data_IF_823974147797
#
_entry.id   IF_823974147797
#
_cell.length_a   1.000
_cell.length_b   1.000
_cell.length_c   1.000
_cell.angle_alpha   90.00
_cell.angle_beta   90.00
_cell.angle_gamma   90.00
#
_symmetry.space_group_name_H-M   'P 1'
#
loop_
_entity.id
_entity.type
_entity.pdbx_description
1 polymer ?
#
# COMPACT_ATOMS: atom_id res chain seq x y z
N UNK A 1 -26.62 8.84 -45.97
CA UNK A 1 -26.31 10.18 -45.38
C UNK A 1 -24.99 10.10 -45.15
N UNK A 2 -23.68 10.01 -46.54
CA UNK A 2 -22.52 10.16 -45.97
C UNK A 2 -21.42 11.21 -45.46
N UNK A 3 -20.85 11.15 -45.39
CA UNK A 3 -19.44 11.93 -44.65
C UNK A 3 -19.04 12.65 -43.21
N UNK A 4 -17.88 12.17 -42.53
CA UNK A 4 -16.44 11.63 -43.22
C UNK A 4 -15.79 12.15 -41.79
N UNK A 5 -14.68 11.29 -41.72
CA UNK A 5 -13.82 11.23 -40.50
C UNK A 5 -12.66 12.22 -40.83
N UNK A 6 -11.39 12.69 -40.33
CA UNK A 6 -10.76 13.72 -40.67
C UNK A 6 -10.05 13.37 -38.72
N UNK A 7 -9.01 12.74 -38.97
CA UNK A 7 -8.18 12.79 -37.74
C UNK A 7 -7.02 13.59 -38.33
N UNK A 8 -6.65 14.19 -37.71
CA UNK A 8 -5.32 14.93 -37.37
C UNK A 8 -4.62 14.99 -36.66
N UNK A 9 -3.23 13.83 -37.00
CA UNK A 9 -2.05 13.21 -35.99
C UNK A 9 -0.80 14.55 -36.65
N UNK A 10 -0.55 15.36 -35.48
CA UNK A 10 0.48 16.49 -35.83
C UNK A 10 1.82 16.18 -34.92
N UNK A 11 2.93 15.21 -35.47
CA UNK A 11 4.22 15.11 -34.83
C UNK A 11 5.29 15.69 -35.51
N UNK A 12 5.51 16.90 -34.88
CA UNK A 12 6.78 17.66 -34.75
C UNK A 12 7.68 16.99 -34.01
N UNK A 13 8.94 16.04 -35.01
CA UNK A 13 10.10 15.90 -34.81
C UNK A 13 11.39 16.93 -35.49
N UNK A 14 12.04 17.58 -34.50
CA UNK A 14 12.97 18.80 -35.04
C UNK A 14 14.32 18.07 -34.31
N UNK A 15 14.94 17.69 -35.60
CA UNK A 15 16.41 17.17 -35.51
C UNK A 15 17.25 17.54 -34.31
N UNK A 16 17.92 17.37 -33.99
CA UNK A 16 19.23 17.69 -33.17
C UNK A 16 20.56 17.13 -34.48
N UNK A 17 21.41 17.97 -34.72
CA UNK A 17 22.44 18.87 -35.94
C UNK A 17 23.46 19.45 -34.66
N UNK A 18 24.69 18.37 -34.27
CA UNK A 18 25.92 19.28 -33.52
C UNK A 18 26.98 17.79 -34.20
N UNK A 19 27.33 18.32 -35.35
CA UNK A 19 28.57 17.97 -35.57
C UNK A 19 30.02 18.73 -34.60
N UNK A 20 30.93 18.09 -34.12
CA UNK A 20 32.03 19.02 -34.09
C UNK A 20 32.80 17.86 -33.98
N UNK A 21 33.97 17.87 -34.81
CA UNK A 21 35.27 17.22 -35.07
C UNK A 21 36.65 17.24 -33.80
N UNK A 22 37.24 16.35 -34.32
CA UNK A 22 38.87 16.08 -34.22
C UNK A 22 39.89 16.65 -33.18
N UNK A 23 39.83 15.68 -32.24
CA UNK A 23 41.75 15.23 -32.06
C UNK A 23 42.44 15.98 -30.56
N UNK A 24 42.78 15.00 -30.06
CA UNK A 24 44.03 15.14 -29.40
C UNK A 24 44.23 15.62 -28.33
N UNK A 25 45.02 14.33 -27.72
CA UNK A 25 46.01 14.21 -26.58
C UNK A 25 45.54 14.28 -24.96
N UNK A 26 45.73 13.24 -24.19
CA UNK A 26 46.64 12.99 -22.53
C UNK A 26 46.05 13.94 -21.81
N UNK A 27 45.60 12.92 -20.99
CA UNK A 27 45.50 12.68 -19.57
C UNK A 27 45.13 11.80 -19.14
N UNK A 28 45.84 10.13 -18.85
CA UNK A 28 44.83 9.32 -18.10
C UNK A 28 44.53 9.29 -16.32
N UNK A 29 43.93 10.65 -16.40
CA UNK A 29 43.14 10.80 -15.45
C UNK A 29 42.37 9.19 -14.43
N UNK A 30 43.05 8.69 -13.50
CA UNK A 30 42.18 7.87 -12.91
C UNK A 30 41.06 8.60 -12.13
N UNK A 31 40.08 8.82 -12.54
CA UNK A 31 38.92 9.58 -12.23
C UNK A 31 38.10 8.51 -11.66
N UNK A 32 38.23 7.93 -10.58
CA UNK A 32 38.33 7.09 -9.37
C UNK A 32 36.36 7.65 -9.04
N UNK A 33 35.27 7.46 -9.95
CA UNK A 33 34.13 7.79 -9.93
C UNK A 33 33.30 6.51 -9.06
N UNK A 34 33.76 7.20 -7.55
CA UNK A 34 32.82 6.57 -6.75
C UNK A 34 31.52 7.35 -7.05
N UNK A 35 30.85 7.49 -7.55
CA UNK A 35 29.40 7.75 -7.92
C UNK A 35 28.76 6.69 -6.71
N UNK A 36 28.56 7.00 -5.49
CA UNK A 36 28.14 6.77 -4.48
C UNK A 36 26.68 7.64 -4.30
N UNK A 37 25.91 7.25 -5.53
CA UNK A 37 24.88 7.46 -5.47
C UNK A 37 23.65 6.40 -4.68
N UNK A 38 24.20 7.09 -3.50
CA UNK A 38 23.22 6.19 -2.07
C UNK A 38 21.68 6.68 -2.66
N UNK A 39 20.98 5.74 -3.43
CA UNK A 39 19.51 6.22 -3.45
C UNK A 39 18.96 6.66 -2.14
N UNK A 40 18.28 7.93 -2.68
CA UNK A 40 17.51 8.40 -1.06
C UNK A 40 16.78 7.63 -0.75
N UNK A 41 16.79 6.80 0.70
CA UNK A 41 14.96 6.30 1.02
C UNK A 41 14.59 7.33 2.08
N UNK A 42 13.50 7.28 1.70
CA UNK A 42 12.22 7.82 1.73
C UNK A 42 11.49 7.14 2.66
N UNK A 43 11.45 7.80 4.42
CA UNK A 43 10.67 7.07 5.30
C UNK A 43 8.77 7.45 5.04
N UNK A 44 8.44 6.48 5.30
CA UNK A 44 6.34 6.47 6.02
C UNK A 44 6.50 6.52 7.57
N UNK A 45 6.23 7.83 8.01
CA UNK A 45 5.75 7.61 9.61
C UNK A 45 4.00 7.06 9.30
N UNK A 46 4.11 6.71 10.60
CA UNK A 46 2.78 6.88 10.91
C UNK A 46 1.71 8.24 11.91
N UNK A 47 0.44 8.53 11.41
CA UNK A 47 -0.06 9.26 11.75
C UNK A 47 -1.43 8.72 12.38
N UNK A 48 -2.22 9.78 13.07
CA UNK A 48 -3.63 9.53 13.05
C UNK A 48 -4.10 10.58 12.06
N UNK A 49 -5.34 10.20 11.02
CA UNK A 49 -6.05 11.38 10.43
C UNK A 49 -7.31 11.35 11.92
N UNK A 50 -8.07 12.37 11.53
CA UNK A 50 -9.12 12.78 11.81
C UNK A 50 -10.40 11.79 11.73
N UNK A 51 -10.67 11.40 12.95
CA UNK A 51 -11.88 10.45 13.22
C UNK A 51 -12.94 11.23 13.32
N UNK A 52 -14.15 10.62 12.72
CA UNK A 52 -15.49 11.74 12.46
C UNK A 52 -16.32 10.41 13.23
N UNK A 53 -16.87 11.11 14.15
CA UNK A 53 -18.23 10.07 14.92
C UNK A 53 -19.19 10.97 13.92
N UNK A 54 -20.53 9.12 14.16
CA UNK A 54 -21.64 9.46 14.08
C UNK A 54 -21.98 9.61 12.57
N UNK A 55 -21.08 9.50 11.61
CA UNK A 55 -21.17 9.05 9.60
C UNK A 55 -21.97 8.34 9.46
N UNK A 56 -23.08 8.12 8.62
CA UNK A 56 -23.65 7.60 8.27
C UNK A 56 -23.92 6.83 6.46
N UNK A 57 -24.12 5.75 5.94
CA UNK A 57 -23.98 5.43 4.89
C UNK A 57 -24.98 4.59 4.50
N UNK A 58 -25.95 4.69 3.87
CA UNK A 58 -26.81 3.53 3.34
C UNK A 58 -26.17 2.21 3.03
N UNK A 59 -26.86 1.16 3.51
CA UNK A 59 -26.16 -0.33 3.17
C UNK A 59 -24.83 -0.62 3.86
N UNK A 60 -24.24 0.07 4.82
CA UNK A 60 -23.23 -0.48 5.29
C UNK A 60 -23.42 -0.05 7.20
N UNK A 61 -22.71 -0.69 7.83
CA UNK A 61 -22.96 -0.39 9.49
C UNK A 61 -21.18 -0.33 9.73
N UNK A 62 -21.04 0.91 10.03
CA UNK A 62 -19.91 1.90 9.83
C UNK A 62 -19.09 1.47 11.17
N UNK A 63 -18.00 0.78 11.15
CA UNK A 63 -17.02 0.85 12.63
C UNK A 63 -16.57 2.17 12.86
N UNK A 64 -16.11 2.78 11.62
CA UNK A 64 -14.90 3.52 11.73
C UNK A 64 -14.69 4.82 10.34
N UNK A 65 -14.62 6.22 10.79
CA UNK A 65 -14.66 6.64 9.41
C UNK A 65 -13.09 7.82 9.59
N UNK A 66 -12.35 8.02 9.14
CA UNK A 66 -10.95 8.83 8.82
C UNK A 66 -10.63 9.55 7.77
N UNK A 67 -10.88 10.74 7.97
CA UNK A 67 -10.52 12.34 6.70
C UNK A 67 -9.17 12.27 6.54
N UNK A 68 -8.97 12.14 5.35
CA UNK A 68 -7.87 13.08 4.74
C UNK A 68 -8.14 13.57 3.63
N UNK A 69 -7.98 14.74 3.90
CA UNK A 69 -7.74 16.22 3.20
C UNK A 69 -9.67 16.43 2.40
N UNK A 70 -9.52 15.74 1.61
CA UNK A 70 -11.23 15.92 1.22
C UNK A 70 -12.15 14.57 1.00
N UNK A 71 -10.79 12.98 1.44
CA UNK A 71 -11.76 12.10 1.08
C UNK A 71 -11.80 11.35 2.64
N UNK A 72 -13.18 10.43 2.89
CA UNK A 72 -13.54 9.57 4.02
C UNK A 72 -12.69 7.87 3.64
N UNK A 73 -11.99 7.40 4.41
CA UNK A 73 -11.40 6.24 4.33
C UNK A 73 -12.67 5.48 5.77
N UNK A 74 -13.36 4.56 4.98
CA UNK A 74 -14.48 3.96 5.84
C UNK A 74 -14.32 2.56 6.14
N UNK A 75 -14.36 2.36 7.01
CA UNK A 75 -13.87 0.92 7.50
C UNK A 75 -15.63 0.62 7.93
N UNK A 76 -16.40 -0.61 7.15
CA UNK A 76 -17.77 -0.62 7.45
C UNK A 76 -17.95 -2.19 6.66
N UNK A 77 -18.70 -2.92 7.85
CA UNK A 77 -19.07 -4.16 7.34
C UNK A 77 -20.75 -4.00 5.84
N UNK A 78 -20.53 -4.67 5.07
CA UNK A 78 -21.84 -5.08 4.67
C UNK A 78 -21.64 -6.28 3.99
N UNK A 79 -23.58 -6.49 4.06
CA UNK A 79 -23.76 -7.61 4.11
C UNK A 79 -23.50 -8.51 2.40
N UNK A 80 -22.83 -7.48 1.56
CA UNK A 80 -22.32 -7.86 0.25
C UNK A 80 -23.25 -9.16 -0.38
N UNK A 81 -22.65 -10.06 -0.66
CA UNK A 81 -22.97 -11.74 -1.09
C UNK A 81 -23.84 -12.15 -0.44
N UNK A 82 -23.99 -12.24 0.86
CA UNK A 82 -24.70 -13.01 2.05
C UNK A 82 -26.00 -13.48 1.49
N UNK A 83 -26.59 -12.61 1.08
CA UNK A 83 -28.23 -13.04 0.33
C UNK A 83 -28.41 -13.90 -1.16
N UNK A 84 -27.49 -13.74 -1.18
CA UNK A 84 -27.71 -13.69 -2.88
C UNK A 84 -27.00 -15.45 -3.63
N UNK A 85 -26.02 -15.34 -2.59
CA UNK A 85 -24.90 -16.48 -2.84
C UNK A 85 -25.21 -17.80 -1.85
N UNK A 86 -24.83 -18.67 -2.10
CA UNK A 86 -25.07 -19.95 -1.00
C UNK A 86 -23.78 -20.21 -0.66
N UNK A 87 -22.38 -19.23 -1.47
CA UNK A 87 -20.90 -19.38 -0.50
C UNK A 87 -20.59 -18.04 -0.82
N UNK A 88 -21.48 -17.42 0.01
CA UNK A 88 -20.29 -15.77 -0.01
C UNK A 88 -18.83 -15.50 0.33
N UNK A 89 -18.79 -14.85 -0.20
CA UNK A 89 -17.65 -14.64 -1.07
C UNK A 89 -17.12 -13.16 -0.41
N UNK A 90 -17.74 -12.09 -0.51
CA UNK A 90 -17.81 -10.74 -0.61
C UNK A 90 -18.74 -10.44 0.83
N UNK A 91 -18.15 -10.48 1.72
CA UNK A 91 -19.14 -9.48 2.79
C UNK A 91 -18.22 -9.67 3.65
N UNK A 92 -18.65 -9.16 5.25
CA UNK A 92 -18.07 -8.39 6.01
C UNK A 92 -17.17 -7.20 6.44
N UNK A 93 -16.28 -6.82 7.05
CA UNK A 93 -15.55 -5.24 7.58
C UNK A 93 -14.60 -5.32 5.40
N UNK A 94 -14.58 -4.19 5.76
CA UNK A 94 -13.73 -4.02 4.77
C UNK A 94 -13.18 -2.44 4.20
N UNK A 95 -12.28 -1.47 3.61
CA UNK A 95 -12.24 -0.72 3.67
C UNK A 95 -13.35 -0.05 2.05
N UNK A 96 -13.68 1.41 2.59
CA UNK A 96 -14.61 1.85 1.37
C UNK A 96 -13.77 3.28 1.28
N UNK A 97 -12.99 3.98 -0.03
CA UNK A 97 -12.71 5.09 -0.17
C UNK A 97 -14.29 6.41 -0.91
N UNK A 98 -14.10 7.15 0.32
CA UNK A 98 -15.39 8.33 -0.26
C UNK A 98 -14.63 9.74 -0.43
N UNK A 99 -15.76 10.63 -1.46
CA UNK A 99 -15.18 11.72 -1.89
C UNK A 99 -16.53 12.15 -1.87
N UNK A 100 -17.24 13.16 -0.69
CA UNK A 100 -18.73 13.62 -0.26
C UNK A 100 -19.61 12.07 -0.58
N UNK A 101 -20.16 11.79 -0.97
CA UNK A 101 -21.31 10.95 -0.91
C UNK A 101 -20.56 9.94 -1.93
N UNK A 102 -19.95 10.39 -2.76
CA UNK A 102 -19.77 9.43 -3.83
C UNK A 102 -18.36 8.18 -3.45
N UNK A 103 -18.71 6.75 -3.39
CA UNK A 103 -17.71 5.93 -3.86
C UNK A 103 -16.88 5.94 -4.67
N UNK A 104 -15.59 5.96 -4.07
CA UNK A 104 -14.66 5.92 -5.13
C UNK A 104 -13.68 4.22 -5.43
N UNK A 105 -14.17 3.54 -3.91
CA UNK A 105 -13.38 2.59 -3.85
C UNK A 105 -13.90 1.72 -2.84
N UNK A 106 -14.20 0.16 -3.21
CA UNK A 106 -14.32 -0.72 -2.11
C UNK A 106 -13.43 -1.87 -2.08
N UNK A 107 -12.53 -2.19 -1.09
CA UNK A 107 -11.79 -3.58 -1.29
C UNK A 107 -12.63 -4.22 -1.30
N UNK A 108 -12.44 -5.55 -1.65
CA UNK A 108 -12.99 -7.06 -0.79
C UNK A 108 -13.21 -7.16 0.64
N UNK A 109 -14.32 -7.09 0.69
CA UNK A 109 -14.31 -7.61 2.01
C UNK A 109 -13.98 -9.06 3.00
N UNK A 110 -13.75 -9.24 3.56
CA UNK A 110 -12.66 -9.79 4.81
C UNK A 110 -13.61 -10.90 5.76
N UNK A 111 -14.99 -10.97 5.73
CA UNK A 111 -15.91 -11.62 6.36
C UNK A 111 -15.51 -11.46 7.73
N UNK A 112 -15.57 -12.13 8.40
CA UNK A 112 -15.90 -12.47 10.20
C UNK A 112 -14.66 -11.82 11.31
N UNK A 113 -13.51 -11.37 10.41
CA UNK A 113 -12.61 -11.01 11.52
C UNK A 113 -13.33 -9.74 12.70
N UNK A 114 -13.02 -10.21 13.89
CA UNK A 114 -13.38 -9.65 14.75
C UNK A 114 -12.91 -8.10 15.06
N UNK A 115 -11.17 -8.13 13.92
CA UNK A 115 -10.62 -6.53 14.26
C UNK A 115 -10.27 -6.58 12.88
N UNK A 116 -10.68 -5.24 12.51
CA UNK A 116 -10.49 -4.70 11.17
C UNK A 116 -9.87 -3.53 11.40
N UNK A 117 -8.61 -3.47 11.96
CA UNK A 117 -8.15 -1.71 12.58
C UNK A 117 -7.22 -1.17 10.85
N UNK A 118 -7.75 0.03 10.80
CA UNK A 118 -6.94 0.78 9.98
C UNK A 118 -5.55 1.61 10.72
N UNK A 119 -4.47 1.59 10.16
CA UNK A 119 -3.11 2.25 10.53
C UNK A 119 -2.50 2.95 9.39
N UNK A 120 -2.42 4.45 9.65
CA UNK A 120 -2.29 5.12 8.55
C UNK A 120 -0.53 5.25 8.18
N UNK A 121 0.23 5.63 7.11
CA UNK A 121 1.86 5.82 7.11
C UNK A 121 1.76 6.78 6.02
N UNK A 122 2.19 7.79 6.33
CA UNK A 122 2.25 8.91 5.43
C UNK A 122 3.65 9.25 4.64
N UNK A 123 4.16 9.23 3.14
CA UNK A 123 5.29 9.40 2.89
C UNK A 123 5.52 10.97 3.31
N UNK A 124 6.92 11.08 3.86
CA UNK A 124 7.43 12.68 4.09
C UNK A 124 8.08 13.60 3.05
N UNK A 125 7.95 13.13 1.79
CA UNK A 125 8.25 13.63 1.14
C UNK A 125 7.12 14.17 0.11
N UNK A 126 6.26 13.38 -0.22
CA UNK A 126 5.18 13.40 -1.12
C UNK A 126 3.60 13.01 -0.57
N UNK A 127 2.81 13.05 -1.36
CA UNK A 127 1.05 13.11 -0.67
C UNK A 127 0.74 11.25 -0.72
N UNK A 128 1.85 10.16 -0.64
CA UNK A 128 1.28 8.88 -0.70
C UNK A 128 1.09 8.37 0.87
N UNK A 129 -0.12 7.60 1.05
CA UNK A 129 -0.59 6.94 1.96
C UNK A 129 -0.42 5.51 1.97
N UNK A 130 0.56 4.61 2.64
CA UNK A 130 -0.18 3.26 3.19
C UNK A 130 -0.77 3.06 3.93
N UNK A 131 -1.79 2.40 3.75
CA UNK A 131 -2.84 1.79 5.06
C UNK A 131 -3.25 0.30 5.08
N UNK A 132 -3.22 0.37 6.21
CA UNK A 132 -2.40 -1.14 6.43
C UNK A 132 -3.95 -1.82 7.46
N UNK A 133 -4.22 -2.17 7.08
CA UNK A 133 -6.12 -2.85 8.05
C UNK A 133 -5.26 -3.95 8.35
N UNK A 134 -4.77 -4.09 9.74
CA UNK A 134 -4.90 -5.31 10.76
C UNK A 134 -5.71 -6.38 11.13
N UNK A 135 -5.48 -7.50 10.55
CA UNK A 135 -6.70 -8.53 10.96
C UNK A 135 -6.55 -9.18 11.83
N UNK A 136 -7.75 -9.44 12.82
CA UNK A 136 -7.30 -10.17 14.20
C UNK A 136 -8.94 -10.62 14.69
N UNK A 137 -8.61 -12.34 15.24
CA UNK A 137 -10.21 -12.50 15.83
C UNK A 137 -9.52 -12.83 17.69
N UNK A 138 -9.17 -14.00 18.20
CA UNK A 138 -8.53 -14.28 19.00
C UNK A 138 -7.18 -13.53 19.48
N UNK A 139 -6.40 -13.67 18.01
CA UNK A 139 -4.89 -13.31 18.01
C UNK A 139 -4.92 -12.42 16.47
N UNK A 140 -3.88 -11.53 16.55
CA UNK A 140 -3.95 -10.84 15.21
C UNK A 140 -3.25 -11.87 13.78
N UNK A 141 -3.41 -11.66 12.41
CA UNK A 141 -2.89 -12.67 11.87
C UNK A 141 -2.72 -11.45 10.57
N UNK A 142 -1.66 -10.68 11.03
CA UNK A 142 -1.12 -10.30 10.18
C UNK A 142 -2.25 -8.66 9.19
N UNK A 143 -2.37 -8.44 8.09
CA UNK A 143 -3.08 -7.28 7.53
C UNK A 143 -3.20 -7.18 5.90
N UNK A 144 -4.30 -6.36 5.54
CA UNK A 144 -4.35 -5.72 4.19
C UNK A 144 -3.59 -4.49 4.15
N UNK A 145 -2.72 -4.49 3.37
CA UNK A 145 -1.75 -3.22 2.76
C UNK A 145 -2.86 -2.36 1.30
N UNK A 146 -2.91 -1.02 1.32
CA UNK A 146 -3.74 0.36 0.76
C UNK A 146 -2.53 0.71 0.47
N UNK A 147 -2.50 0.99 -0.82
CA UNK A 147 -1.94 2.43 -1.75
C UNK A 147 -2.82 3.94 -1.84
N UNK A 148 -2.97 4.81 -0.88
CA UNK A 148 -3.96 5.86 -1.29
C UNK A 148 -2.86 6.87 -1.59
N UNK A 149 -2.85 7.18 -3.25
CA UNK A 149 -2.42 8.16 -3.78
C UNK A 149 -3.01 8.86 -5.03
N UNK A 150 -2.46 10.11 -4.91
CA UNK A 150 -3.28 11.02 -5.63
C UNK A 150 -4.65 11.23 -5.55
N UNK A 151 -5.59 10.86 -4.59
CA UNK A 151 -6.61 10.71 -4.20
C UNK A 151 -7.48 9.11 -4.88
N UNK A 152 -6.77 8.36 -5.41
CA UNK A 152 -6.74 6.88 -5.53
C UNK A 152 -6.75 6.31 -4.61
N UNK A 153 -7.21 4.96 -4.03
CA UNK A 153 -6.55 3.98 -3.53
C UNK A 153 -6.32 2.65 -4.05
N UNK A 154 -5.44 1.95 -3.99
CA UNK A 154 -5.34 0.46 -4.90
C UNK A 154 -5.02 -0.45 -3.30
N UNK A 155 -5.73 -1.54 -3.39
CA UNK A 155 -5.13 -2.63 -2.38
C UNK A 155 -4.02 -3.13 -3.23
N UNK A 156 -2.34 -3.19 -2.09
CA UNK A 156 -1.44 -3.24 -2.87
C UNK A 156 -1.28 -5.00 -2.51
N UNK A 157 -1.67 -5.64 -1.29
CA UNK A 157 -1.59 -6.98 -1.05
C UNK A 157 -1.81 -7.68 0.10
N UNK A 158 -1.63 -8.51 0.21
CA UNK A 158 -1.68 -9.00 1.81
C UNK A 158 -0.29 -9.17 2.92
N UNK A 159 -0.34 -8.89 4.07
CA UNK A 159 0.95 -9.12 4.61
C UNK A 159 0.39 -10.83 6.10
N UNK A 160 1.13 -11.40 5.48
CA UNK A 160 1.32 -12.55 5.86
C UNK A 160 2.50 -12.85 6.62
N UNK A 161 2.54 -11.70 7.73
CA UNK A 161 2.99 -12.05 8.92
C UNK A 161 3.08 -11.22 10.38
N UNK A 162 3.03 -12.05 11.31
CA UNK A 162 2.70 -11.31 12.80
C UNK A 162 4.17 -11.49 14.11
N UNK A 163 4.17 -9.84 14.60
CA UNK A 163 4.44 -10.23 15.56
C UNK A 163 4.75 -11.47 16.77
N UNK A 164 5.74 -12.24 16.66
CA UNK A 164 5.76 -13.29 17.80
C UNK A 164 5.47 -13.58 19.23
N UNK A 165 5.27 -11.97 19.98
CA UNK A 165 5.59 -11.30 21.45
C UNK A 165 4.14 -10.82 21.72
N UNK A 166 3.11 -10.67 20.73
CA UNK A 166 1.63 -10.70 20.42
C UNK A 166 1.39 -10.29 22.08
N UNK A 167 0.96 -9.24 22.33
CA UNK A 167 0.40 -9.18 23.95
C UNK A 167 -1.38 -8.87 23.44
N UNK A 168 -2.05 -9.12 24.13
CA UNK A 168 -3.58 -8.91 24.05
C UNK A 168 -4.51 -7.97 23.87
N UNK A 169 -3.31 -6.55 24.25
CA UNK A 169 -3.54 -4.96 23.94
C UNK A 169 -3.06 -4.48 22.72
N UNK A 170 -3.44 -4.78 21.21
CA UNK A 170 -3.39 -4.39 19.95
C UNK A 170 -1.71 -4.09 19.67
N UNK A 171 -0.77 -5.19 20.06
CA UNK A 171 0.60 -5.26 19.98
C UNK A 171 0.57 -6.13 18.61
N UNK A 172 0.59 -6.10 17.34
CA UNK A 172 0.72 -6.88 16.40
C UNK A 172 1.64 -6.23 15.49
N UNK A 173 1.09 -6.55 14.01
CA UNK A 173 2.10 -6.22 13.09
C UNK A 173 2.80 -4.71 12.93
N UNK A 174 2.03 -4.21 13.12
CA UNK A 174 1.86 -2.50 13.51
C UNK A 174 2.55 -2.14 14.26
N UNK A 175 3.15 -2.71 15.48
CA UNK A 175 4.44 -2.27 16.30
C UNK A 175 5.87 -2.88 15.52
N UNK A 176 5.58 -3.76 14.99
CA UNK A 176 7.11 -4.17 14.86
C UNK A 176 7.47 -3.15 12.72
N UNK A 177 6.16 -3.17 11.83
CA UNK A 177 6.17 -2.85 10.63
C UNK A 177 7.02 -1.66 10.76
N UNK A 178 7.90 -1.23 9.66
CA UNK A 178 8.70 0.11 9.19
C UNK A 178 8.72 -0.18 7.62
N UNK A 179 8.07 1.18 7.45
CA UNK A 179 7.74 1.23 5.64
C UNK A 179 8.53 2.01 5.48
N UNK A 180 9.23 2.20 3.88
CA UNK A 180 10.50 2.93 2.94
C UNK A 180 10.09 3.05 1.87
N UNK A 181 10.82 3.92 1.10
CA UNK A 181 10.42 4.11 -0.30
C UNK A 181 11.84 4.20 -0.83
N UNK A 182 12.39 3.33 -1.75
CA UNK A 182 13.53 3.79 -2.60
C UNK A 182 13.57 3.54 -4.09
N UNK A 183 13.90 4.83 -4.55
CA UNK A 183 13.33 5.20 -6.06
C UNK A 183 11.76 4.98 -6.27
N UNK A 184 11.36 3.91 -6.57
CA UNK A 184 9.90 3.26 -7.03
C UNK A 184 9.50 1.98 -6.07
N UNK A 185 10.19 1.04 -5.36
CA UNK A 185 9.76 -0.02 -4.33
C UNK A 185 9.64 0.83 -2.65
N UNK A 186 8.51 0.33 -2.78
CA UNK A 186 8.41 0.44 -1.21
C UNK A 186 8.30 -1.15 -0.73
N UNK A 187 8.85 -0.33 0.62
CA UNK A 187 9.77 -2.07 1.36
C UNK A 187 8.79 -1.83 2.61
N UNK A 188 7.81 -3.07 2.85
CA UNK A 188 7.96 -3.25 4.52
C UNK A 188 8.87 -4.16 5.28
N UNK A 189 9.53 -3.63 6.28
CA UNK A 189 10.32 -4.43 6.85
C UNK A 189 9.80 -4.46 8.56
N UNK A 190 10.54 -5.39 9.09
CA UNK A 190 9.61 -6.07 9.97
C UNK A 190 11.07 -5.28 11.55
N UNK A 191 10.35 -5.03 12.35
CA UNK A 191 12.01 -4.58 13.37
C UNK A 191 11.55 -5.80 15.00
N UNK A 192 12.05 -6.71 14.24
CA UNK A 192 11.88 -7.92 14.90
C UNK A 192 12.50 -9.22 14.98
N UNK A 193 13.85 -10.28 15.69
CA UNK A 193 14.24 -10.97 15.67
C UNK A 193 13.90 -12.12 14.88
N UNK A 194 12.46 -12.33 15.43
CA UNK A 194 11.87 -13.64 14.98
C UNK A 194 10.53 -12.92 14.39
N UNK A 195 9.72 -13.72 13.13
CA UNK A 195 8.83 -13.56 13.19
C UNK A 195 7.35 -14.71 13.08
N UNK A 196 6.22 -14.86 13.09
CA UNK A 196 4.99 -15.83 12.86
C UNK A 196 5.13 -15.54 11.05
N UNK A 197 5.39 -16.54 10.53
CA UNK A 197 4.96 -16.55 8.85
C UNK A 197 3.80 -17.49 8.87
N UNK A 198 2.66 -16.74 8.38
CA UNK A 198 1.19 -16.88 8.33
C UNK A 198 0.86 -17.43 6.48
N UNK A 199 2.46 -17.45 6.00
CA UNK A 199 2.00 -17.67 4.19
C UNK A 199 1.08 -19.10 4.19
N UNK A 200 1.13 -20.17 4.92
CA UNK A 200 0.75 -21.19 4.49
C UNK A 200 -0.36 -21.75 5.41
N UNK A 201 -1.37 -20.40 6.15
CA UNK A 201 -1.99 -20.67 7.17
C UNK A 201 -1.54 -21.40 8.59
N UNK A 202 -0.36 -21.81 8.72
CA UNK A 202 0.94 -22.25 10.25
C UNK A 202 1.18 -20.81 10.57
N UNK A 203 1.49 -21.53 12.25
CA UNK A 203 1.97 -20.24 12.81
C UNK A 203 3.49 -20.37 13.21
N UNK A 204 4.03 -20.52 12.08
CA UNK A 204 5.51 -21.08 12.59
C UNK A 204 6.55 -19.34 12.69
N UNK A 205 7.42 -20.18 13.88
CA UNK A 205 8.09 -19.13 14.34
C UNK A 205 9.10 -18.77 13.52
N UNK A 206 9.73 -17.89 12.71
CA UNK A 206 10.84 -17.85 11.59
C UNK A 206 11.88 -16.72 12.15
N UNK A 207 13.50 -17.04 11.92
CA UNK A 207 14.42 -15.64 12.18
C UNK A 207 13.88 -14.55 10.84
N UNK A 208 13.83 -13.47 11.41
CA UNK A 208 13.59 -12.06 10.87
C UNK A 208 15.30 -12.20 10.03
N UNK A 209 15.31 -12.85 9.17
CA UNK A 209 16.93 -12.61 8.46
C UNK A 209 16.79 -11.54 7.54
N UNK A 210 16.50 -10.58 7.35
CA UNK A 210 16.09 -9.71 6.31
C UNK A 210 14.70 -9.57 5.66
N UNK A 211 13.91 -10.50 6.52
CA UNK A 211 12.29 -10.70 5.69
C UNK A 211 11.45 -9.39 5.38
N UNK A 212 10.89 -9.18 4.63
CA UNK A 212 10.50 -8.21 3.61
C UNK A 212 9.55 -8.47 2.87
N UNK A 213 8.31 -7.41 2.83
CA UNK A 213 7.63 -7.23 1.22
C UNK A 213 8.25 -6.00 0.71
N UNK A 214 7.73 -6.34 -0.39
CA UNK A 214 8.70 -5.08 -1.73
C UNK A 214 6.85 -5.13 -2.20
N UNK A 215 6.59 -3.61 -2.71
CA UNK A 215 6.00 -3.28 -3.61
C UNK A 215 6.43 -2.78 -5.32
N UNK A 216 6.75 -3.14 -5.93
CA UNK A 216 6.80 -2.55 -7.28
C UNK A 216 6.60 -2.71 -8.89
N UNK A 217 6.31 -2.08 -9.44
CA UNK A 217 5.60 -2.27 -10.59
C UNK A 217 4.04 -3.06 -10.42
N UNK A 218 3.83 -2.75 -9.40
CA UNK A 218 2.36 -3.64 -9.10
C UNK A 218 2.52 -4.64 -8.34
N UNK A 219 3.64 -5.35 -7.97
CA UNK A 219 3.77 -6.52 -7.47
C UNK A 219 4.34 -6.25 -6.04
N UNK A 220 3.21 -7.09 -5.53
CA UNK A 220 3.73 -7.21 -3.96
C UNK A 220 4.21 -8.70 -3.72
N UNK A 221 5.28 -8.78 -2.97
CA UNK A 221 5.89 -10.08 -2.66
C UNK A 221 6.90 -10.26 -1.55
N UNK A 222 6.74 -11.48 -0.97
CA UNK A 222 7.68 -11.47 0.24
C UNK A 222 8.85 -11.79 -0.22
N UNK A 223 10.04 -11.46 0.42
CA UNK A 223 11.43 -12.16 0.07
C UNK A 223 11.76 -12.34 2.01
N UNK A 224 12.87 -13.18 1.05
CA UNK A 224 13.96 -13.49 2.43
C UNK A 224 13.32 -14.60 3.67
N UNK A 225 12.12 -15.20 2.97
CA UNK A 225 11.45 -16.19 3.38
C UNK A 225 12.33 -17.40 2.54
#
# INVERSE_FOLDING_TARGET
MKIRFSVIFLTVSLTIACENSSNEDHVTMNEQYSTDDQKKEIKYLKFEPDQLDGFELDGFDISEVYQIDSLKVVIAFSEGDMVTSETPSDWGDGLTLLKGDSILYQSKRVGDPYQYEPFFYHNTTNNKVIIICQLGNEENYGGEAFLLENGSIEFIGVINVENPNETYDNTGLIEMIRISEVENAIYFNFDSDTLIDLTNDDWNRVKNDSIHYVFKENNFKLKGL
#
